data_IF_228549120406
#
_entry.id   IF_228549120406
#
_cell.length_a   1.000
_cell.length_b   1.000
_cell.length_c   1.000
_cell.angle_alpha   90.00
_cell.angle_beta   90.00
_cell.angle_gamma   90.00
#
_symmetry.space_group_name_H-M   'P 1'
#
loop_
_entity.id
_entity.type
_entity.pdbx_description
1 polymer ?
#
# COMPACT_ATOMS: atom_id res chain seq x y z
N UNK A 1 -37.01 -81.83 23.67
CA UNK A 1 -37.35 -81.74 22.04
C UNK A 1 -37.26 -80.67 21.60
N UNK A 2 -37.11 -80.38 20.39
CA UNK A 2 -37.24 -78.95 19.80
C UNK A 2 -37.03 -77.51 20.51
N UNK A 3 -35.70 -76.58 20.27
CA UNK A 3 -35.02 -76.24 18.65
C UNK A 3 -35.52 -74.72 18.90
N UNK A 4 -34.36 -74.08 19.03
CA UNK A 4 -34.28 -72.28 18.11
C UNK A 4 -35.06 -71.68 18.85
N UNK A 5 -33.87 -70.08 19.48
CA UNK A 5 -33.40 -69.13 18.50
C UNK A 5 -32.29 -68.88 18.87
N UNK A 6 -31.42 -68.85 18.52
CA UNK A 6 -29.89 -67.86 19.20
C UNK A 6 -30.48 -66.58 18.50
N UNK A 7 -31.38 -65.60 19.33
CA UNK A 7 -31.26 -63.97 18.67
C UNK A 7 -29.76 -63.19 19.09
N UNK A 8 -28.89 -63.77 18.25
CA UNK A 8 -27.52 -62.20 18.32
C UNK A 8 -27.83 -61.46 17.03
N UNK A 9 -28.50 -59.98 18.15
CA UNK A 9 -28.40 -59.07 16.97
C UNK A 9 -28.18 -57.61 17.71
N UNK A 10 -26.53 -57.12 17.52
CA UNK A 10 -26.65 -55.57 17.72
C UNK A 10 -26.03 -55.03 19.13
N UNK A 11 -24.91 -55.40 19.75
CA UNK A 11 -24.10 -54.45 20.34
C UNK A 11 -23.18 -53.51 19.24
N UNK A 12 -24.66 -52.41 19.38
CA UNK A 12 -24.29 -51.26 18.53
C UNK A 12 -23.33 -50.50 19.36
N UNK A 13 -21.67 -50.65 19.23
CA UNK A 13 -20.85 -49.87 19.68
C UNK A 13 -20.62 -48.88 19.02
N UNK A 14 -21.34 -47.74 20.42
CA UNK A 14 -21.02 -46.59 20.21
C UNK A 14 -20.04 -45.86 20.36
N UNK A 15 -18.92 -46.25 20.23
CA UNK A 15 -17.64 -45.31 19.73
C UNK A 15 -17.32 -45.19 18.46
N UNK A 16 -18.32 -45.66 17.02
CA UNK A 16 -17.88 -45.09 15.69
C UNK A 16 -18.32 -43.81 15.41
N UNK A 17 -19.66 -43.71 16.05
CA UNK A 17 -20.38 -42.23 15.86
C UNK A 17 -19.06 -41.15 16.94
N UNK A 18 -18.95 -41.58 17.90
CA UNK A 18 -17.96 -40.05 18.18
C UNK A 18 -16.61 -39.63 17.37
N UNK A 19 -15.93 -40.95 17.30
CA UNK A 19 -14.62 -40.40 15.85
C UNK A 19 -15.05 -40.01 14.45
N UNK A 20 -16.17 -40.44 14.16
CA UNK A 20 -16.55 -39.69 12.88
C UNK A 20 -17.12 -38.12 13.54
N UNK A 21 -17.60 -37.95 13.90
CA UNK A 21 -17.92 -36.26 14.60
C UNK A 21 -16.56 -35.83 14.94
N UNK A 22 -15.45 -36.32 15.80
CA UNK A 22 -14.36 -35.82 15.65
C UNK A 22 -13.80 -35.53 14.77
N UNK A 23 -13.79 -36.28 13.57
CA UNK A 23 -12.88 -36.23 12.08
C UNK A 23 -13.85 -34.95 11.64
N UNK A 24 -15.03 -35.12 11.55
CA UNK A 24 -15.61 -33.98 10.75
C UNK A 24 -15.43 -32.47 11.43
N UNK A 25 -15.43 -32.72 12.84
CA UNK A 25 -15.26 -31.30 13.35
C UNK A 25 -13.60 -30.92 13.09
N UNK A 26 -12.81 -31.61 13.16
CA UNK A 26 -11.47 -31.72 12.86
C UNK A 26 -11.18 -31.03 10.99
N UNK A 27 -12.14 -31.80 10.65
CA UNK A 27 -11.91 -31.37 9.34
C UNK A 27 -12.92 -29.67 8.41
N UNK A 28 -13.99 -29.49 9.30
CA UNK A 28 -14.18 -28.02 9.11
C UNK A 28 -13.32 -27.06 10.16
N UNK A 29 -12.77 -27.56 11.11
CA UNK A 29 -11.80 -26.59 11.45
C UNK A 29 -10.51 -25.90 10.63
N UNK A 30 -10.16 -27.33 9.76
CA UNK A 30 -9.02 -27.01 8.64
C UNK A 30 -9.14 -26.73 7.60
N UNK A 31 -10.84 -26.43 7.44
CA UNK A 31 -11.23 -26.24 6.01
C UNK A 31 -11.43 -24.49 6.07
N UNK A 32 -12.18 -23.81 7.97
CA UNK A 32 -12.46 -22.85 8.02
C UNK A 32 -11.21 -21.72 8.12
N UNK A 33 -9.86 -22.56 8.70
CA UNK A 33 -8.10 -22.11 9.02
C UNK A 33 -7.96 -21.71 7.46
N UNK A 34 -7.78 -22.86 6.39
CA UNK A 34 -7.40 -22.64 4.93
C UNK A 34 -8.11 -21.14 4.52
N UNK A 35 -9.79 -21.42 4.58
CA UNK A 35 -10.52 -20.01 3.30
C UNK A 35 -10.18 -19.45 4.39
N UNK A 36 -10.02 -18.75 5.92
CA UNK A 36 -9.74 -17.95 6.48
C UNK A 36 -8.62 -17.45 5.80
N UNK A 37 -7.43 -18.14 5.97
CA UNK A 37 -5.96 -17.68 5.49
C UNK A 37 -5.82 -17.49 3.99
N UNK A 38 -6.51 -17.95 2.80
CA UNK A 38 -6.94 -17.19 1.60
C UNK A 38 -7.44 -16.23 2.00
N UNK A 39 -7.99 -15.94 2.84
CA UNK A 39 -8.95 -14.49 2.61
C UNK A 39 -7.88 -13.09 3.64
N UNK A 40 -6.80 -13.78 4.47
CA UNK A 40 -6.17 -13.20 5.27
C UNK A 40 -4.56 -12.86 4.42
N UNK A 41 -4.19 -13.68 3.44
CA UNK A 41 -3.21 -13.17 2.93
C UNK A 41 -3.60 -12.69 1.47
N UNK A 42 -3.65 -11.22 1.68
CA UNK A 42 -3.83 -10.59 0.32
C UNK A 42 -2.39 -10.59 -0.44
N UNK A 43 -3.40 -11.07 -1.92
CA UNK A 43 -2.47 -10.84 -2.41
C UNK A 43 -0.90 -9.93 -3.45
N UNK A 44 -1.17 -9.42 -2.26
CA UNK A 44 0.40 -8.20 -2.35
C UNK A 44 0.37 -8.27 -1.00
N UNK A 45 1.55 -7.96 -0.35
CA UNK A 45 2.35 -8.19 0.73
C UNK A 45 2.24 -7.04 1.38
N UNK A 46 1.68 -6.61 2.73
CA UNK A 46 1.61 -5.10 3.31
C UNK A 46 2.70 -4.31 3.62
N UNK A 47 2.91 -3.12 2.40
CA UNK A 47 4.20 -2.57 2.48
C UNK A 47 4.26 -1.50 3.65
N UNK A 48 3.04 -1.41 4.39
CA UNK A 48 2.83 -0.27 5.62
C UNK A 48 3.27 -1.37 6.64
N UNK A 49 4.32 -1.03 8.03
CA UNK A 49 4.62 -1.78 8.99
C UNK A 49 3.39 -2.70 9.76
N UNK A 50 2.05 -1.53 9.67
CA UNK A 50 1.24 -2.42 10.65
C UNK A 50 0.20 -3.62 9.58
N UNK A 51 0.53 -3.70 8.63
CA UNK A 51 0.05 -4.76 7.93
C UNK A 51 1.25 -6.09 8.08
N UNK A 52 2.23 -5.48 8.04
CA UNK A 52 3.28 -6.96 8.07
C UNK A 52 3.42 -7.10 9.69
N UNK A 53 3.20 -6.80 10.34
CA UNK A 53 2.58 -7.45 12.31
C UNK A 53 1.54 -7.70 12.12
N UNK A 54 0.51 -7.24 11.38
CA UNK A 54 -0.88 -8.00 11.82
C UNK A 54 -0.40 -9.68 10.90
N UNK A 55 0.44 -9.35 9.70
CA UNK A 55 0.39 -10.98 8.95
C UNK A 55 1.11 -11.72 10.04
N UNK A 56 2.61 -11.35 10.82
CA UNK A 56 2.55 -12.19 11.68
C UNK A 56 2.29 -12.62 12.81
N UNK A 57 1.24 -11.60 13.68
CA UNK A 57 0.64 -11.81 14.51
C UNK A 57 -0.55 -13.23 13.99
N UNK A 58 -0.92 -13.21 12.70
CA UNK A 58 -1.81 -14.33 12.59
C UNK A 58 -1.27 -15.63 12.27
N UNK A 59 -0.20 -15.18 11.87
CA UNK A 59 0.60 -16.59 11.25
C UNK A 59 0.84 -17.99 12.68
N UNK A 60 1.42 -16.37 13.93
CA UNK A 60 1.76 -17.17 15.49
C UNK A 60 0.37 -17.70 15.99
N UNK A 61 -0.70 -17.11 15.90
CA UNK A 61 -2.39 -17.49 16.41
C UNK A 61 -2.23 -19.16 15.71
N UNK A 62 -2.25 -18.80 14.18
CA UNK A 62 -2.72 -20.30 13.56
C UNK A 62 -1.49 -21.60 14.09
N UNK A 63 -0.06 -20.95 13.88
CA UNK A 63 0.52 -22.32 14.63
C UNK A 63 0.49 -22.68 16.04
N UNK A 64 0.09 -21.78 16.67
CA UNK A 64 -0.62 -22.15 18.27
C UNK A 64 -1.70 -22.88 18.10
N UNK A 65 -2.73 -22.71 17.51
CA UNK A 65 -4.24 -23.56 17.73
C UNK A 65 -3.37 -24.89 16.90
N UNK A 66 -2.64 -24.82 16.19
CA UNK A 66 -2.17 -26.03 14.99
C UNK A 66 -1.68 -27.08 16.28
N UNK A 67 -0.84 -26.65 16.79
CA UNK A 67 0.11 -27.47 17.84
C UNK A 67 -0.93 -27.59 19.42
N UNK A 68 -2.14 -27.01 19.75
CA UNK A 68 -3.19 -27.73 20.26
C UNK A 68 -3.82 -28.25 20.47
N UNK A 69 -3.96 -28.59 18.74
CA UNK A 69 -5.02 -29.80 18.23
C UNK A 69 -4.02 -31.11 18.07
N UNK A 70 -2.84 -30.81 17.95
CA UNK A 70 -1.80 -32.82 17.55
C UNK A 70 -2.10 -32.31 18.71
N UNK A 71 -1.75 -31.75 20.41
CA UNK A 71 -1.53 -32.38 21.21
C UNK A 71 -2.36 -33.17 22.34
N UNK A 72 -3.84 -32.80 22.37
CA UNK A 72 -4.76 -33.41 22.55
C UNK A 72 -5.49 -34.66 22.51
N UNK A 73 -5.82 -35.38 21.08
CA UNK A 73 -6.20 -36.96 20.59
C UNK A 73 -5.33 -37.68 20.88
N UNK A 74 -3.86 -37.51 20.77
CA UNK A 74 -2.93 -38.74 20.94
C UNK A 74 -3.27 -39.33 22.55
N UNK A 75 -3.72 -38.34 23.87
CA UNK A 75 -3.96 -39.02 25.28
C UNK A 75 -5.19 -39.64 25.11
N UNK A 76 -6.02 -39.08 24.21
CA UNK A 76 -7.11 -40.15 24.46
C UNK A 76 -7.24 -41.36 24.55
N UNK A 77 -6.82 -42.30 23.37
CA UNK A 77 -6.53 -43.56 23.30
C UNK A 77 -5.72 -43.98 24.56
N UNK A 78 -4.75 -43.66 24.53
CA UNK A 78 -3.96 -44.17 26.05
C UNK A 78 -4.61 -43.91 27.20
N UNK A 79 -5.36 -43.16 27.55
CA UNK A 79 -6.53 -43.11 29.32
C UNK A 79 -7.38 -44.17 28.85
N UNK A 80 -8.13 -43.98 27.31
CA UNK A 80 -8.64 -45.09 27.70
C UNK A 80 -8.45 -46.58 27.98
N UNK A 81 -7.22 -46.77 26.87
CA UNK A 81 -7.03 -48.22 27.09
C UNK A 81 -6.60 -48.54 28.40
N UNK A 82 -5.75 -47.49 29.35
CA UNK A 82 -5.29 -47.53 30.87
C UNK A 82 -6.18 -47.85 31.62
N UNK A 83 -7.22 -46.94 31.46
CA UNK A 83 -9.20 -47.58 32.33
C UNK A 83 -9.26 -48.68 32.19
N UNK A 84 -9.05 -49.24 31.07
CA UNK A 84 -9.41 -50.45 30.98
C UNK A 84 -9.19 -51.37 31.98
N UNK A 85 -8.06 -51.40 32.51
CA UNK A 85 -7.23 -52.64 32.52
C UNK A 85 -6.63 -52.55 34.37
N UNK A 86 -6.98 -51.60 35.40
CA UNK A 86 -5.98 -51.45 36.35
C UNK A 86 -7.39 -50.98 37.52
N UNK A 87 -6.90 -51.07 38.87
CA UNK A 87 -8.19 -50.68 40.03
C UNK A 87 -7.44 -49.41 40.32
N UNK A 88 -8.70 -48.84 40.53
CA UNK A 88 -8.62 -47.10 40.12
C UNK A 88 -7.94 -46.88 41.64
N UNK A 89 -8.02 -47.04 42.15
CA UNK A 89 -7.11 -46.63 44.10
C UNK A 89 -5.44 -46.50 43.93
N UNK A 90 -4.72 -46.99 42.84
CA UNK A 90 -3.50 -46.49 42.81
C UNK A 90 -3.17 -45.44 41.77
N UNK A 91 -3.84 -45.33 41.10
CA UNK A 91 -3.66 -44.29 39.67
C UNK A 91 -4.07 -43.15 39.91
N UNK A 92 -4.88 -43.00 40.66
CA UNK A 92 -5.25 -41.39 40.94
C UNK A 92 -3.83 -40.24 41.53
N UNK A 93 -2.99 -40.58 41.98
CA UNK A 93 -1.66 -39.77 42.50
C UNK A 93 -0.67 -39.43 41.39
N UNK A 94 -0.70 -40.25 40.71
CA UNK A 94 0.40 -40.61 39.30
C UNK A 94 0.27 -39.54 37.84
N UNK A 95 -1.34 -40.17 38.09
CA UNK A 95 -1.64 -39.46 36.59
C UNK A 95 -2.25 -37.65 37.13
N UNK A 96 -2.79 -37.45 38.13
CA UNK A 96 -2.83 -36.25 38.75
C UNK A 96 -1.55 -34.81 38.51
N UNK A 97 -0.81 -35.86 39.37
CA UNK A 97 0.72 -34.92 38.99
C UNK A 97 1.29 -34.84 37.61
N UNK A 98 1.28 -35.80 36.88
CA UNK A 98 1.69 -35.73 35.40
C UNK A 98 0.52 -34.57 34.54
N UNK A 99 -0.45 -34.63 35.17
CA UNK A 99 -1.49 -33.20 33.98
C UNK A 99 -0.94 -32.29 34.82
N UNK A 100 -0.89 -32.06 35.98
CA UNK A 100 -0.57 -30.42 36.68
C UNK A 100 1.00 -30.07 35.88
N UNK A 101 1.91 -30.88 35.82
CA UNK A 101 3.13 -30.82 34.84
C UNK A 101 2.79 -30.23 33.50
N UNK A 102 2.03 -30.81 32.77
CA UNK A 102 1.73 -30.10 31.35
C UNK A 102 0.93 -29.43 31.20
N UNK A 103 -0.04 -28.75 32.08
CA UNK A 103 -0.86 -27.66 32.06
C UNK A 103 0.19 -26.41 33.07
N UNK A 104 0.97 -26.80 33.65
CA UNK A 104 1.87 -25.67 33.72
C UNK A 104 3.20 -25.38 32.65
N UNK A 105 3.64 -26.95 32.23
CA UNK A 105 4.57 -26.32 30.65
C UNK A 105 3.52 -25.56 29.77
N UNK A 106 2.11 -25.63 29.73
CA UNK A 106 1.34 -24.85 28.89
C UNK A 106 1.30 -23.87 29.11
N UNK A 107 0.98 -23.03 30.12
CA UNK A 107 0.62 -22.03 30.97
C UNK A 107 2.14 -21.01 30.70
N UNK A 108 3.42 -21.83 31.14
CA UNK A 108 4.66 -20.89 31.27
C UNK A 108 4.74 -20.67 29.79
N UNK A 109 4.61 -21.69 28.81
CA UNK A 109 5.03 -21.39 27.23
C UNK A 109 4.42 -20.26 26.66
N UNK A 110 2.70 -20.11 26.98
CA UNK A 110 1.87 -18.92 26.67
C UNK A 110 2.43 -17.64 27.17
N UNK A 111 2.96 -17.62 28.64
CA UNK A 111 3.22 -16.53 29.19
C UNK A 111 4.61 -16.20 28.53
N UNK A 112 5.56 -17.05 27.89
CA UNK A 112 6.68 -16.57 27.17
C UNK A 112 6.51 -15.73 26.22
N UNK A 113 5.47 -16.61 25.42
CA UNK A 113 4.92 -15.83 24.03
C UNK A 113 4.21 -14.70 24.33
N UNK A 114 3.94 -14.12 25.33
CA UNK A 114 3.01 -13.18 25.63
C UNK A 114 4.15 -11.56 26.51
N UNK A 115 5.01 -12.57 26.89
CA UNK A 115 6.26 -11.74 27.35
C UNK A 115 6.86 -10.92 25.94
N UNK A 116 7.43 -12.01 25.49
CA UNK A 116 8.58 -12.02 23.89
C UNK A 116 7.68 -10.97 23.25
N UNK A 117 6.41 -10.98 22.72
CA UNK A 117 5.19 -10.63 21.71
C UNK A 117 5.29 -8.98 22.76
N UNK A 118 4.86 -8.41 23.54
CA UNK A 118 5.31 -7.56 24.44
C UNK A 118 6.00 -6.61 24.22
N UNK A 119 7.57 -7.63 24.17
CA UNK A 119 8.68 -6.76 24.32
C UNK A 119 8.81 -6.57 23.15
N UNK A 120 9.03 -7.17 21.95
CA UNK A 120 8.80 -7.00 20.55
C UNK A 120 7.56 -5.49 19.76
N UNK A 121 6.81 -5.76 20.53
CA UNK A 121 5.57 -4.19 20.18
C UNK A 121 6.25 -3.08 21.21
N UNK A 122 7.00 -3.41 22.01
CA UNK A 122 7.70 -1.69 22.86
C UNK A 122 8.73 -1.38 21.91
N UNK A 123 9.52 -2.30 21.24
CA UNK A 123 10.55 -1.85 20.78
C UNK A 123 9.81 -0.77 19.37
N UNK A 124 9.11 -1.14 18.96
CA UNK A 124 8.19 -0.72 17.61
C UNK A 124 7.75 0.93 18.17
N UNK A 125 7.67 1.04 19.16
CA UNK A 125 7.27 2.60 20.00
C UNK A 125 8.38 3.16 19.60
N UNK A 126 9.42 2.83 20.48
CA UNK A 126 10.61 3.76 20.79
C UNK A 126 11.09 3.68 19.78
N UNK A 127 11.52 3.11 18.13
CA UNK A 127 12.00 3.56 17.05
C UNK A 127 11.16 4.11 16.34
N UNK A 128 10.06 5.00 16.51
CA UNK A 128 9.60 5.67 15.93
C UNK A 128 10.41 6.47 15.30
N UNK A 129 11.14 6.64 13.56
CA UNK A 129 11.67 7.36 12.79
C UNK A 129 11.87 8.88 13.66
N UNK A 130 13.04 9.61 14.04
CA UNK A 130 12.72 10.79 14.34
C UNK A 130 12.17 11.68 13.15
N UNK A 131 11.16 12.54 13.29
CA UNK A 131 10.13 12.57 11.91
C UNK A 131 11.01 14.09 11.57
N UNK A 132 12.13 14.35 12.00
CA UNK A 132 13.39 15.47 11.49
C UNK A 132 14.58 14.95 10.67
N UNK A 133 14.70 13.97 10.20
CA UNK A 133 15.79 13.37 9.62
C UNK A 133 15.48 13.76 8.34
N UNK A 134 16.97 15.48 8.06
CA UNK A 134 17.12 16.21 6.79
C UNK A 134 17.56 15.23 5.66
N UNK A 135 16.95 14.87 4.82
CA UNK A 135 17.60 14.05 3.37
C UNK A 135 18.24 15.22 2.25
N UNK A 136 18.29 16.27 2.73
CA UNK A 136 18.79 16.81 2.09
C UNK A 136 17.85 18.26 1.06
N UNK A 137 18.70 19.03 0.08
CA UNK A 137 18.01 19.50 -0.77
C UNK A 137 17.42 19.23 -1.34
N UNK A 138 16.19 20.71 -1.75
CA UNK A 138 15.21 19.92 -3.13
C UNK A 138 15.79 20.71 -4.45
N UNK A 139 15.87 20.18 -5.24
CA UNK A 139 16.46 20.90 -6.93
C UNK A 139 14.81 21.25 -7.19
N UNK A 140 14.12 22.25 -7.54
CA UNK A 140 12.70 22.56 -8.10
C UNK A 140 13.54 22.57 -9.41
N UNK A 141 14.93 22.81 -9.62
CA UNK A 141 14.90 23.12 -11.62
C UNK A 141 15.17 21.89 -12.19
N UNK A 142 15.38 20.84 -11.14
CA UNK A 142 15.80 19.39 -11.89
C UNK A 142 14.36 18.77 -12.27
N UNK A 143 13.63 18.48 -11.11
CA UNK A 143 12.10 18.22 -10.80
C UNK A 143 11.44 18.83 -11.93
N UNK A 144 11.68 19.88 -12.14
CA UNK A 144 10.75 20.61 -13.47
C UNK A 144 10.76 20.04 -15.14
N UNK A 145 12.38 20.42 -15.07
CA UNK A 145 13.18 19.51 -16.54
C UNK A 145 12.67 18.37 -16.78
N UNK A 146 11.95 17.49 -15.50
CA UNK A 146 12.30 15.66 -15.31
C UNK A 146 11.08 15.96 -16.24
N UNK A 147 9.45 16.65 -15.81
CA UNK A 147 8.31 16.84 -16.18
C UNK A 147 7.97 17.68 -17.88
N UNK A 148 9.59 17.93 -18.25
CA UNK A 148 9.28 18.59 -19.21
C UNK A 148 9.34 20.12 -19.66
N UNK A 149 9.21 20.29 -18.38
CA UNK A 149 9.49 22.48 -18.11
C UNK A 149 10.99 22.77 -18.56
N UNK A 150 10.90 24.19 -18.78
CA UNK A 150 12.36 24.71 -18.94
C UNK A 150 13.08 24.56 -17.97
N UNK A 151 12.34 25.06 -16.36
CA UNK A 151 12.80 25.57 -15.00
C UNK A 151 11.24 25.70 -14.29
N UNK A 152 12.20 26.38 -13.38
CA UNK A 152 10.88 27.22 -11.59
C UNK A 152 11.21 28.29 -12.06
N UNK A 153 9.83 29.11 -11.75
CA UNK A 153 9.96 30.39 -10.96
C UNK A 153 9.26 30.25 -9.88
N UNK A 154 10.11 31.56 -8.96
CA UNK A 154 8.92 31.87 -7.96
C UNK A 154 8.23 33.07 -8.03
N UNK A 155 6.63 33.11 -7.80
CA UNK A 155 6.42 34.01 -7.41
C UNK A 155 5.44 34.58 -6.31
N UNK A 156 5.96 35.48 -5.47
CA UNK A 156 5.67 35.31 -4.12
C UNK A 156 6.36 34.37 -3.40
N UNK A 157 5.38 33.71 -2.18
CA UNK A 157 5.71 32.36 -1.64
C UNK A 157 5.97 31.12 -2.34
N UNK A 158 5.00 31.15 -3.67
CA UNK A 158 5.17 29.82 -4.53
C UNK A 158 5.85 29.37 -5.64
N UNK A 159 6.34 28.39 -5.56
CA UNK A 159 7.28 27.63 -6.72
C UNK A 159 5.71 27.41 -7.95
N UNK A 160 6.62 27.27 -9.08
CA UNK A 160 5.97 27.22 -10.21
C UNK A 160 6.58 26.50 -11.02
N UNK A 161 6.64 25.34 -11.81
CA UNK A 161 7.02 24.83 -13.35
C UNK A 161 7.23 25.35 -14.04
N UNK A 162 7.55 26.12 -14.80
CA UNK A 162 7.48 27.01 -16.32
C UNK A 162 7.75 27.02 -17.60
N UNK A 163 7.26 27.22 -18.41
CA UNK A 163 8.19 26.74 -20.32
C UNK A 163 6.88 28.15 -21.05
N UNK A 164 7.63 28.98 -21.54
CA UNK A 164 7.51 29.80 -22.67
C UNK A 164 6.90 29.06 -23.79
N UNK A 165 5.43 28.71 -24.01
CA UNK A 165 5.20 29.00 -25.80
C UNK A 165 6.30 29.64 -26.89
N UNK A 166 6.63 28.69 -27.66
CA UNK A 166 7.37 29.08 -28.79
C UNK A 166 8.72 29.42 -28.37
N UNK A 167 9.38 28.80 -27.18
CA UNK A 167 10.69 28.35 -26.43
C UNK A 167 11.30 27.51 -27.95
N UNK A 168 11.94 27.28 -28.38
CA UNK A 168 12.89 26.33 -28.96
C UNK A 168 13.67 25.59 -28.71
N UNK A 169 12.84 24.29 -27.69
CA UNK A 169 13.55 23.37 -26.87
C UNK A 169 14.40 22.38 -27.93
N UNK A 170 15.77 22.10 -27.97
CA UNK A 170 16.12 20.77 -28.71
C UNK A 170 15.58 19.65 -28.99
N UNK A 171 15.18 19.54 -27.92
CA UNK A 171 14.04 17.72 -27.67
C UNK A 171 13.29 17.81 -27.05
N UNK A 172 12.28 19.19 -26.93
CA UNK A 172 10.63 18.51 -26.96
C UNK A 172 9.89 19.13 -28.24
N UNK A 173 9.18 17.78 -28.64
CA UNK A 173 7.91 18.10 -29.54
C UNK A 173 6.62 18.94 -29.16
N UNK A 174 7.43 20.38 -29.78
CA UNK A 174 6.12 21.41 -30.60
C UNK A 174 5.62 21.70 -29.20
N UNK A 175 6.12 22.61 -27.83
CA UNK A 175 5.28 23.26 -27.25
C UNK A 175 5.83 25.03 -28.10
N UNK A 176 4.85 25.33 -29.01
CA UNK A 176 4.56 26.39 -30.08
C UNK A 176 3.30 26.87 -30.02
N UNK A 177 3.26 28.04 -30.82
CA UNK A 177 1.65 28.92 -31.37
C UNK A 177 1.15 28.16 -31.99
N UNK A 178 2.09 28.03 -33.14
CA UNK A 178 1.73 27.08 -34.11
C UNK A 178 0.72 25.52 -34.08
N UNK A 179 1.47 25.11 -33.04
CA UNK A 179 0.82 23.98 -32.29
C UNK A 179 -0.23 23.97 -31.71
N UNK A 180 -0.45 25.54 -30.68
CA UNK A 180 -1.88 25.58 -30.04
C UNK A 180 -2.74 25.89 -31.37
N UNK A 181 -2.46 26.48 -32.11
CA UNK A 181 -3.64 26.51 -33.53
C UNK A 181 -4.05 25.24 -34.19
N UNK A 182 -3.07 24.41 -34.19
CA UNK A 182 -3.20 22.96 -35.03
C UNK A 182 -4.25 22.21 -33.94
N UNK A 183 -4.22 22.22 -32.61
CA UNK A 183 -4.54 21.45 -31.79
C UNK A 183 -6.10 22.15 -31.70
N UNK A 184 -6.09 23.28 -31.77
CA UNK A 184 -7.10 24.19 -31.52
C UNK A 184 -8.55 24.56 -32.37
N UNK A 185 -8.07 24.67 -33.55
CA UNK A 185 -8.57 23.84 -34.50
C UNK A 185 -8.97 23.21 -35.50
N UNK A 186 -7.91 21.82 -34.82
CA UNK A 186 -8.21 20.64 -35.73
C UNK A 186 -7.34 20.58 -37.00
N UNK A 187 -6.80 21.88 -37.55
CA UNK A 187 -6.35 22.04 -39.06
C UNK A 187 -5.50 22.24 -39.15
N UNK A 188 -4.27 21.69 -39.97
CA UNK A 188 -2.69 23.02 -40.17
C UNK A 188 -3.28 24.99 -40.31
N UNK A 189 -2.85 25.22 -39.26
CA UNK A 189 -2.27 26.42 -39.22
C UNK A 189 -1.23 27.08 -38.58
N UNK A 190 -1.04 28.34 -39.10
CA UNK A 190 -0.24 29.45 -38.68
C UNK A 190 -0.30 30.06 -37.71
N UNK A 191 0.21 30.63 -36.89
CA UNK A 191 0.18 31.35 -35.51
C UNK A 191 0.63 32.48 -36.10
N UNK A 192 0.15 34.11 -35.57
CA UNK A 192 0.98 35.41 -36.15
C UNK A 192 0.24 36.12 -35.24
N UNK A 193 1.31 37.24 -34.43
CA UNK A 193 0.79 38.33 -33.95
C UNK A 193 0.92 39.35 -34.17
N UNK A 194 -0.18 40.09 -34.02
CA UNK A 194 -0.29 41.62 -34.83
C UNK A 194 0.12 42.63 -34.39
N UNK A 195 0.59 42.87 -32.85
CA UNK A 195 1.40 43.45 -32.11
C UNK A 195 2.58 42.30 -31.27
N UNK A 196 3.82 42.60 -31.62
CA UNK A 196 4.99 41.80 -30.76
C UNK A 196 4.72 41.64 -29.54
N UNK A 197 4.11 43.18 -28.87
CA UNK A 197 3.97 43.08 -27.00
C UNK A 197 2.67 42.83 -26.50
N UNK A 198 2.06 42.08 -27.48
CA UNK A 198 0.49 41.85 -26.95
C UNK A 198 0.36 40.36 -27.33
N UNK A 199 0.35 39.23 -26.33
CA UNK A 199 0.22 38.01 -26.23
C UNK A 199 -1.24 37.65 -26.74
N UNK A 200 -2.26 38.57 -26.69
CA UNK A 200 -3.39 38.82 -27.12
C UNK A 200 -3.97 38.74 -27.97
N UNK A 201 -3.02 39.16 -29.24
CA UNK A 201 -3.02 39.78 -30.09
C UNK A 201 -3.14 38.90 -31.69
N UNK A 202 -2.72 37.67 -31.20
CA UNK A 202 -2.68 36.88 -32.00
C UNK A 202 -3.53 35.92 -32.76
N UNK A 203 -3.70 35.97 -33.51
CA UNK A 203 -4.79 35.20 -34.62
C UNK A 203 -4.08 33.57 -35.22
N UNK A 204 -4.71 33.01 -35.35
CA UNK A 204 -4.63 31.86 -36.37
C UNK A 204 -5.45 32.18 -37.99
N UNK A 205 -4.16 30.93 -38.76
CA UNK A 205 -4.63 31.71 -40.31
C UNK A 205 -4.80 30.16 -41.02
N UNK A 206 -5.40 29.91 -41.73
CA UNK A 206 -5.23 28.37 -42.74
C UNK A 206 -4.35 28.28 -43.91
N UNK A 207 -4.26 27.59 -44.47
CA UNK A 207 -3.31 27.44 -45.52
C UNK A 207 -4.03 28.54 -46.57
N UNK A 208 -4.77 28.94 -46.74
CA UNK A 208 -5.49 30.18 -47.90
C UNK A 208 -4.59 31.45 -46.96
N UNK A 209 -4.00 31.87 -45.54
CA UNK A 209 -3.60 33.08 -45.00
C UNK A 209 -5.14 33.77 -44.38
N UNK A 210 -6.08 32.84 -44.63
CA UNK A 210 -7.25 34.07 -44.04
C UNK A 210 -7.19 33.77 -42.45
N UNK A 211 -7.53 34.57 -41.79
CA UNK A 211 -7.74 34.45 -40.01
C UNK A 211 -9.23 33.96 -39.61
N UNK A 212 -8.62 32.62 -38.83
CA UNK A 212 -9.26 31.74 -38.25
C UNK A 212 -9.98 32.12 -36.79
N UNK A 213 -9.56 33.29 -36.39
CA UNK A 213 -9.51 33.61 -35.13
C UNK A 213 -8.12 33.09 -33.86
N UNK A 214 -8.19 33.32 -32.94
CA UNK A 214 -7.47 33.10 -31.85
C UNK A 214 -7.60 31.82 -31.41
N UNK A 215 -6.31 31.32 -30.58
CA UNK A 215 -6.65 29.91 -29.64
C UNK A 215 -7.65 30.08 -28.47
N UNK A 216 -8.79 29.58 -28.81
CA UNK A 216 -10.03 29.29 -27.97
C UNK A 216 -9.56 29.15 -26.81
N UNK A 217 -8.83 28.32 -26.08
CA UNK A 217 -8.37 27.62 -25.08
C UNK A 217 -6.88 26.92 -24.98
N UNK A 218 -6.25 28.42 -24.23
CA UNK A 218 -4.43 27.79 -24.01
C UNK A 218 -3.95 27.45 -22.88
N UNK A 219 -5.17 27.18 -21.71
CA UNK A 219 -4.67 26.57 -21.34
C UNK A 219 -4.91 24.51 -20.84
N UNK A 220 -6.34 24.19 -21.83
CA UNK A 220 -6.18 22.79 -22.24
C UNK A 220 -5.37 22.54 -23.15
N UNK A 221 -4.52 23.52 -24.07
CA UNK A 221 -3.47 23.47 -25.23
C UNK A 221 -2.18 22.97 -24.39
N UNK A 222 -1.91 23.73 -22.90
CA UNK A 222 -0.99 23.26 -22.23
C UNK A 222 -1.36 21.83 -21.27
N UNK A 223 -2.40 21.69 -20.80
CA UNK A 223 -3.10 20.19 -20.86
C UNK A 223 -2.68 18.96 -21.09
N UNK A 224 -3.03 19.29 -22.51
CA UNK A 224 -2.86 18.72 -23.66
C UNK A 224 -1.07 18.11 -23.49
N UNK A 225 -0.17 18.99 -23.41
CA UNK A 225 1.16 18.73 -23.86
C UNK A 225 1.67 18.26 -22.29
N UNK A 226 1.35 18.56 -21.25
CA UNK A 226 1.95 18.08 -20.53
C UNK A 226 0.93 16.68 -19.39
N UNK A 227 0.99 16.13 -20.50
CA UNK A 227 0.28 14.97 -19.61
C UNK A 227 0.75 14.70 -18.13
N UNK A 228 -0.32 13.88 -17.45
CA UNK A 228 0.48 13.55 -15.69
C UNK A 228 0.77 14.61 -15.35
N UNK A 229 0.74 15.95 -15.13
CA UNK A 229 0.67 17.48 -14.33
C UNK A 229 -0.63 17.72 -13.78
N UNK A 230 -0.59 18.05 -12.77
CA UNK A 230 -2.09 18.60 -12.35
C UNK A 230 -1.88 19.95 -12.34
N UNK A 231 -3.32 20.41 -12.16
CA UNK A 231 -3.05 21.81 -12.37
C UNK A 231 -2.24 23.00 -13.24
N UNK A 232 -2.13 22.70 -13.95
CA UNK A 232 -1.49 23.21 -15.59
C UNK A 232 -2.35 24.14 -16.11
N UNK A 233 -1.87 25.36 -15.80
CA UNK A 233 -2.84 26.95 -16.47
C UNK A 233 -1.46 27.49 -17.77
N UNK A 234 -2.51 28.18 -18.72
CA UNK A 234 -1.72 29.05 -19.63
C UNK A 234 -1.66 30.17 -18.44
N UNK A 235 -0.70 31.25 -18.92
CA UNK A 235 -0.88 32.48 -18.01
C UNK A 235 0.38 33.26 -19.35
N UNK A 236 0.19 34.69 -19.12
CA UNK A 236 1.04 35.57 -19.63
C UNK A 236 2.08 36.42 -18.86
N UNK A 237 3.70 35.99 -19.30
CA UNK A 237 4.63 36.28 -18.98
C UNK A 237 5.31 37.06 -19.30
N UNK A 238 6.03 38.32 -19.51
CA UNK A 238 6.44 39.38 -20.28
C UNK A 238 6.70 39.12 -21.85
N UNK A 239 5.12 39.67 -21.86
CA UNK A 239 4.36 39.40 -22.68
C UNK A 239 4.41 37.98 -23.78
N UNK A 240 4.42 36.95 -23.40
CA UNK A 240 4.04 35.68 -23.95
C UNK A 240 3.65 34.83 -23.32
N UNK A 241 3.28 34.16 -24.34
CA UNK A 241 2.40 32.66 -23.74
C UNK A 241 3.64 31.87 -22.47
N UNK A 242 2.88 31.44 -21.09
CA UNK A 242 3.87 30.47 -20.44
C UNK A 242 2.62 29.78 -20.38
N UNK A 243 3.25 28.29 -20.26
CA UNK A 243 2.41 26.94 -19.66
C UNK A 243 3.04 26.68 -18.01
N UNK A 244 2.19 26.99 -17.34
CA UNK A 244 2.92 26.92 -15.54
C UNK A 244 1.99 26.15 -15.16
N UNK A 245 2.48 25.28 -14.21
CA UNK A 245 2.22 24.31 -13.06
C UNK A 245 2.68 24.32 -11.48
N UNK A 246 2.20 24.67 -10.54
CA UNK A 246 1.71 24.73 -9.28
C UNK A 246 2.92 23.66 -8.83
N UNK A 247 4.30 23.96 -7.93
CA UNK A 247 4.99 22.61 -7.56
C UNK A 247 4.36 22.41 -6.17
N UNK A 248 3.88 20.94 -6.00
CA UNK A 248 3.50 20.24 -4.39
C UNK A 248 5.53 20.00 -4.16
N UNK A 249 5.39 20.81 -3.12
CA UNK A 249 6.65 20.57 -2.53
C UNK A 249 6.72 19.20 -1.71
N UNK A 250 5.31 18.45 -1.47
CA UNK A 250 6.04 17.11 -0.90
C UNK A 250 5.78 16.14 -1.80
N UNK A 251 5.06 16.67 -3.02
CA UNK A 251 5.31 15.33 -4.25
C UNK A 251 6.94 15.69 -4.49
N UNK A 252 7.54 16.51 -5.04
CA UNK A 252 8.23 16.99 -5.34
C UNK A 252 10.20 16.27 -4.42
N UNK A 253 9.97 16.24 -2.79
CA UNK A 253 10.07 15.69 -2.29
C UNK A 253 10.17 14.24 -1.83
N UNK A 254 8.87 13.34 -2.51
CA UNK A 254 8.78 12.31 -2.66
C UNK A 254 9.80 11.82 -3.81
N UNK A 255 9.19 12.72 -4.66
CA UNK A 255 9.71 12.14 -6.37
C UNK A 255 11.35 12.47 -6.31
N UNK A 256 12.09 13.03 -5.42
CA UNK A 256 14.02 13.50 -5.30
C UNK A 256 14.12 12.66 -4.88
N UNK A 257 13.39 11.77 -3.48
CA UNK A 257 14.46 10.68 -2.62
C UNK A 257 13.59 9.51 -2.22
N UNK A 258 12.36 9.08 -3.59
CA UNK A 258 11.84 7.89 -3.58
C UNK A 258 11.37 7.16 -2.77
N UNK A 259 10.79 8.56 -1.25
CA UNK A 259 10.25 8.20 -0.58
C UNK A 259 8.80 9.00 -0.31
N UNK A 260 7.30 7.58 0.29
CA UNK A 260 5.97 8.69 0.49
C UNK A 260 6.00 9.35 2.02
N UNK A 261 6.92 9.08 2.54
CA UNK A 261 6.79 9.75 3.95
C UNK A 261 7.59 10.95 4.06
N UNK A 262 7.90 11.78 3.31
CA UNK A 262 8.32 12.88 3.29
C UNK A 262 7.72 14.31 4.00
N UNK A 263 8.35 15.25 4.19
CA UNK A 263 7.73 16.91 4.28
C UNK A 263 8.87 17.52 3.80
N UNK A 264 8.37 18.14 3.20
CA UNK A 264 9.34 19.54 2.40
C UNK A 264 8.98 20.62 3.76
N UNK A 265 10.18 20.88 3.88
CA UNK A 265 10.41 22.61 4.86
C UNK A 265 11.06 23.56 4.21
N UNK A 266 10.89 25.05 4.23
CA UNK A 266 11.58 26.00 3.69
C UNK A 266 12.58 26.62 5.43
N UNK A 267 13.87 26.50 4.63
CA UNK A 267 14.65 26.54 5.75
C UNK A 267 15.24 28.04 5.41
N UNK A 268 14.60 29.06 6.53
CA UNK A 268 14.31 30.36 6.73
C UNK A 268 15.66 31.08 6.67
N UNK A 269 17.02 30.56 7.28
CA UNK A 269 18.15 31.00 7.14
C UNK A 269 18.76 30.91 5.40
N UNK A 270 18.12 30.06 4.60
CA UNK A 270 18.51 29.87 3.14
C UNK A 270 18.03 30.11 2.46
N UNK A 271 16.65 30.40 2.32
CA UNK A 271 15.34 30.36 1.33
C UNK A 271 15.79 28.81 0.55
N UNK A 272 16.03 28.08 0.75
CA UNK A 272 16.25 26.44 0.45
C UNK A 272 15.11 25.71 0.84
N UNK A 273 14.11 25.23 0.01
CA UNK A 273 13.50 23.72 0.66
C UNK A 273 14.39 22.91 0.58
N UNK A 274 14.26 21.81 1.94
CA UNK A 274 14.84 20.97 1.79
C UNK A 274 13.68 19.71 2.31
N UNK A 275 14.27 18.18 2.40
CA UNK A 275 13.04 17.08 3.11
C UNK A 275 13.75 16.70 3.72
N UNK A 276 12.58 16.44 4.68
CA UNK A 276 13.08 15.45 5.96
C UNK A 276 11.90 14.13 6.08
N UNK A 277 12.55 13.38 6.38
CA UNK A 277 11.80 11.66 7.06
C UNK A 277 11.04 12.08 8.31
#
# INVERSE_FOLDING_TARGET
>A
MNRETQGDLRSRRPGKIYYLLVILFAAVFVGLGTVVGSALIPSAWPRDPLGIFAAIVAVLIFTATAAITIVIPGDIDDIARSLANRPLKELGKKAVLERQRRVLVAVTTLLAIIVVTAWQLNLSVIIAPSKNANLGGLDLEHYCRNYGFNGNEKEGEKFFCSTEIGATQKNSARLSLNGACIWDKGQQSTFKLRSPNNPYSGECYNANHTPIGGVGNMSGYCEHVFKGMSKIQATVADAKWVCRSAIDMKLACAWSYQELDVEARMDVNTDQWNCYK
#
